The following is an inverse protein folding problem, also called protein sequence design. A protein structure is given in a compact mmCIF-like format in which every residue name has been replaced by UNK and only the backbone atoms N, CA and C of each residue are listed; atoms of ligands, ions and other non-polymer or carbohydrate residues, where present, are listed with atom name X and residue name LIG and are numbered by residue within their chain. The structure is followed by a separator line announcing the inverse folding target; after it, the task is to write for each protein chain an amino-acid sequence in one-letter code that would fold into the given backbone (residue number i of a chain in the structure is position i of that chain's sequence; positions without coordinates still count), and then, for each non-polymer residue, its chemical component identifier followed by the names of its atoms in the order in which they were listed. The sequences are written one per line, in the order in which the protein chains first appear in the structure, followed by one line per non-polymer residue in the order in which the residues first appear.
data_IF_997048717399
#
_entry.id   IF_997048717399
#
_cell.length_a   1.000
_cell.length_b   1.000
_cell.length_c   1.000
_cell.angle_alpha   90.00
_cell.angle_beta   90.00
_cell.angle_gamma   90.00
#
_symmetry.space_group_name_H-M   'P 1'
#
loop_
_entity.id
_entity.type
_entity.pdbx_description
1 polymer ?
#
# COMPACT_ATOMS: atom_id res chain seq x y z
N UNK A 1 8.58 -13.43 -21.09
CA UNK A 1 10.14 -13.38 -20.75
C UNK A 1 10.76 -12.05 -21.33
N UNK A 2 10.97 -11.29 -20.92
CA UNK A 2 11.35 -9.92 -20.98
C UNK A 2 13.44 -9.99 -21.24
N UNK A 3 12.85 -8.98 -22.15
CA UNK A 3 14.66 -8.73 -23.03
C UNK A 3 15.16 -7.52 -22.28
N UNK A 4 16.18 -7.33 -21.88
CA UNK A 4 16.99 -6.59 -21.71
C UNK A 4 16.18 -4.94 -22.34
N UNK A 5 16.10 -4.94 -23.25
CA UNK A 5 15.17 -3.63 -24.12
C UNK A 5 14.08 -3.06 -23.69
N UNK A 6 13.26 -4.30 -22.93
CA UNK A 6 11.64 -4.17 -22.30
C UNK A 6 11.79 -3.26 -20.99
N UNK A 7 13.19 -3.88 -20.51
CA UNK A 7 13.61 -2.65 -19.27
C UNK A 7 13.16 -1.19 -19.02
N UNK A 8 11.91 -0.91 -18.44
CA UNK A 8 11.51 0.59 -18.07
C UNK A 8 10.95 0.61 -16.59
N UNK A 9 11.01 1.61 -16.14
CA UNK A 9 10.27 2.30 -14.74
C UNK A 9 9.11 1.57 -14.41
N UNK A 10 8.41 1.06 -13.80
CA UNK A 10 7.29 0.51 -13.75
C UNK A 10 7.42 -1.13 -13.78
N UNK A 11 8.11 -1.46 -14.85
CA UNK A 11 7.89 -2.97 -14.63
C UNK A 11 8.01 -3.64 -13.88
N UNK A 12 7.54 -5.32 -13.84
CA UNK A 12 7.03 -5.98 -12.89
C UNK A 12 8.33 -7.42 -13.31
N UNK A 13 9.06 -7.72 -12.50
CA UNK A 13 9.75 -8.77 -13.36
C UNK A 13 10.15 -9.92 -12.20
N UNK A 14 10.70 -10.93 -12.39
CA UNK A 14 10.39 -11.93 -12.03
C UNK A 14 12.34 -12.72 -11.69
N UNK A 15 13.02 -12.70 -10.48
CA UNK A 15 14.18 -12.78 -10.35
C UNK A 15 14.33 -14.15 -9.18
N UNK A 16 14.52 -15.30 -9.61
CA UNK A 16 15.12 -16.23 -8.74
C UNK A 16 13.79 -16.54 -7.74
N UNK A 17 12.36 -16.23 -8.67
CA UNK A 17 11.39 -16.80 -7.92
C UNK A 17 10.70 -15.36 -7.27
N UNK A 18 11.21 -14.53 -7.17
CA UNK A 18 10.74 -13.28 -6.40
C UNK A 18 10.39 -12.44 -6.81
N UNK A 19 8.90 -11.80 -6.98
CA UNK A 19 8.87 -10.56 -8.22
C UNK A 19 8.76 -9.26 -7.46
N UNK A 20 9.78 -8.45 -8.41
CA UNK A 20 10.48 -6.94 -8.37
C UNK A 20 9.67 -6.08 -9.16
N UNK A 21 9.89 -5.08 -8.81
CA UNK A 21 9.10 -3.43 -9.34
C UNK A 21 10.55 -2.99 -10.05
N UNK A 22 11.04 -2.54 -11.26
CA UNK A 22 11.78 -1.53 -11.73
C UNK A 22 11.33 -0.19 -11.40
N UNK A 23 11.84 0.44 -10.42
CA UNK A 23 11.65 1.69 -9.64
C UNK A 23 12.85 2.91 -10.48
N UNK A 24 13.54 2.46 -10.86
CA UNK A 24 14.46 3.54 -11.74
C UNK A 24 15.33 2.59 -12.49
N UNK A 25 15.18 3.21 -13.75
CA UNK A 25 16.04 2.72 -15.10
C UNK A 25 17.13 3.45 -15.72
N UNK A 26 18.32 3.42 -16.17
CA UNK A 26 19.25 4.05 -16.78
C UNK A 26 20.05 3.20 -18.40
N UNK A 27 19.77 4.01 -19.35
CA UNK A 27 20.38 2.90 -20.51
C UNK A 27 21.88 3.66 -20.61
N UNK A 28 22.64 3.11 -20.74
CA UNK A 28 24.32 3.85 -21.02
C UNK A 28 24.77 2.67 -22.31
N UNK A 29 24.27 3.28 -23.38
CA UNK A 29 25.52 3.21 -24.23
C UNK A 29 27.20 3.51 -24.97
N UNK A 30 27.94 2.49 -24.51
CA UNK A 30 29.49 2.86 -24.49
C UNK A 30 29.75 3.47 -26.04
N UNK A 31 30.80 4.17 -26.31
CA UNK A 31 31.47 4.88 -27.63
C UNK A 31 32.31 3.60 -27.93
N UNK A 32 32.52 2.34 -27.12
CA UNK A 32 33.49 1.11 -27.31
C UNK A 32 32.40 -0.08 -26.63
N UNK A 33 32.31 -0.91 -26.61
CA UNK A 33 31.53 -1.84 -26.08
C UNK A 33 30.30 -2.21 -25.42
N UNK A 34 29.41 -3.33 -25.29
CA UNK A 34 28.25 -3.61 -25.08
C UNK A 34 27.66 -2.69 -24.09
N UNK A 35 26.78 -2.31 -24.37
CA UNK A 35 24.65 -1.45 -24.34
C UNK A 35 24.87 -2.22 -22.61
N UNK A 36 24.65 -1.14 -21.29
CA UNK A 36 24.29 -1.70 -20.36
C UNK A 36 23.14 -1.29 -20.04
N UNK A 37 22.24 -1.93 -19.00
CA UNK A 37 21.33 -1.51 -18.48
C UNK A 37 21.09 -1.91 -17.17
N UNK A 38 21.20 -0.39 -16.37
CA UNK A 38 21.22 -0.35 -15.07
C UNK A 38 19.77 -0.24 -14.44
N UNK A 39 19.43 -0.98 -13.52
CA UNK A 39 18.03 -0.68 -12.85
C UNK A 39 18.06 -0.69 -11.56
N UNK A 40 17.29 0.23 -11.06
CA UNK A 40 17.04 -0.30 -9.04
C UNK A 40 15.39 -0.82 -9.66
N UNK A 41 15.74 -2.03 -8.89
CA UNK A 41 14.53 -2.68 -8.07
C UNK A 41 14.11 -2.93 -6.94
N UNK A 42 12.64 -2.75 -6.73
CA UNK A 42 12.36 -2.86 -5.15
C UNK A 42 11.21 -4.39 -5.09
N UNK A 43 11.61 -4.66 -4.26
CA UNK A 43 11.14 -6.43 -3.94
C UNK A 43 9.85 -6.46 -3.64
N UNK A 44 8.95 -6.73 -3.94
CA UNK A 44 7.09 -6.88 -4.18
C UNK A 44 6.69 -7.07 -2.80
N UNK A 45 7.76 -7.79 -2.11
CA UNK A 45 6.81 -8.86 -0.83
C UNK A 45 7.78 -8.02 0.24
N UNK A 46 9.04 -7.68 0.44
CA UNK A 46 9.67 -7.35 1.57
C UNK A 46 10.29 -5.69 1.47
N UNK A 47 9.92 -5.28 0.28
CA UNK A 47 10.14 -3.83 0.17
C UNK A 47 11.72 -3.38 -0.37
N UNK A 48 12.71 -4.42 -0.39
CA UNK A 48 13.81 -4.00 0.36
C UNK A 48 14.57 -3.76 -1.50
N UNK A 49 15.33 -2.61 -1.45
CA UNK A 49 15.77 -2.15 -3.07
C UNK A 49 16.86 -2.98 -3.44
N UNK A 50 17.46 -3.37 -4.27
CA UNK A 50 18.78 -3.60 -5.07
C UNK A 50 18.79 -3.03 -6.65
N UNK A 51 20.19 -3.12 -6.58
CA UNK A 51 20.63 -2.43 -8.38
C UNK A 51 21.45 -3.84 -8.90
N UNK A 52 20.98 -3.68 -10.37
CA UNK A 52 21.65 -4.76 -10.96
C UNK A 52 21.54 -4.25 -12.48
N UNK A 53 22.59 -4.56 -13.17
CA UNK A 53 22.79 -4.16 -14.58
C UNK A 53 22.50 -5.17 -15.38
N UNK A 54 22.13 -5.35 -16.44
CA UNK A 54 21.97 -5.82 -17.47
C UNK A 54 22.82 -6.14 -18.88
N UNK A 55 23.07 -6.99 -19.66
CA UNK A 55 23.75 -6.49 -20.85
C UNK A 55 22.34 -7.20 -22.07
N UNK A 56 22.68 -6.83 -23.32
CA UNK A 56 21.75 -6.50 -24.29
C UNK A 56 20.97 -8.45 -24.37
N UNK A 57 21.96 -9.36 -24.02
CA UNK A 57 21.78 -10.81 -24.24
C UNK A 57 20.68 -11.34 -22.68
N UNK A 58 20.89 -10.48 -21.44
CA UNK A 58 20.13 -11.07 -20.37
C UNK A 58 18.62 -10.58 -20.22
N UNK A 59 18.43 -12.12 -19.76
CA UNK A 59 16.60 -12.04 -19.94
C UNK A 59 15.93 -12.15 -18.71
N UNK A 60 14.66 -12.07 -18.59
CA UNK A 60 14.34 -11.79 -17.25
C UNK A 60 12.25 -12.12 -17.06
N UNK A 61 12.52 -13.08 -16.41
CA UNK A 61 10.78 -13.91 -16.05
C UNK A 61 9.80 -12.77 -15.90
N UNK A 62 8.28 -12.88 -16.16
CA UNK A 62 7.41 -12.16 -16.16
C UNK A 62 6.87 -12.80 -14.65
N UNK A 63 6.34 -12.11 -13.41
CA UNK A 63 6.05 -12.79 -12.46
C UNK A 63 4.77 -12.73 -12.83
N UNK A 64 4.22 -14.05 -12.41
CA UNK A 64 2.69 -14.62 -12.00
C UNK A 64 1.89 -13.76 -10.75
N UNK A 65 1.31 -12.55 -11.44
CA UNK A 65 0.84 -11.56 -10.69
C UNK A 65 -0.80 -11.88 -11.00
N UNK A 66 -1.56 -11.77 -9.91
CA UNK A 66 -2.57 -11.77 -10.13
C UNK A 66 -3.34 -10.85 -9.18
N UNK A 67 -4.34 -9.87 -9.92
CA UNK A 67 -5.68 -8.29 -9.14
C UNK A 67 -6.44 -9.45 -9.01
N UNK A 68 -7.09 -9.50 -7.25
CA UNK A 68 -8.70 -9.78 -6.96
C UNK A 68 -9.20 -8.28 -5.90
N UNK A 69 -9.94 -8.19 -6.79
CA UNK A 69 -11.05 -7.24 -6.42
C UNK A 69 -11.75 -7.96 -5.07
N UNK A 70 -11.82 -7.22 -3.83
CA UNK A 70 -12.41 -8.44 -2.84
C UNK A 70 -12.88 -7.41 -1.99
N UNK A 71 -13.60 -8.22 -0.81
CA UNK A 71 -14.07 -7.20 0.46
C UNK A 71 -13.72 -7.88 1.45
N UNK A 72 -13.54 -7.35 2.24
CA UNK A 72 -13.19 -7.20 3.84
C UNK A 72 -14.65 -7.83 4.54
N UNK A 73 -14.62 -8.82 5.18
CA UNK A 73 -15.02 -9.65 6.36
C UNK A 73 -15.18 -9.73 7.37
N UNK A 74 -13.91 -10.03 8.08
CA UNK A 74 -13.71 -10.23 9.17
C UNK A 74 -12.40 -10.63 9.75
N UNK A 75 -11.72 -10.51 10.90
CA UNK A 75 -10.33 -10.89 11.16
C UNK A 75 -10.60 -12.07 12.49
N UNK A 76 -9.60 -12.70 12.20
CA UNK A 76 -9.40 -13.75 12.46
C UNK A 76 -8.12 -14.11 13.17
N UNK A 77 -8.04 -14.54 14.44
CA UNK A 77 -6.66 -14.48 15.41
C UNK A 77 -5.24 -13.06 14.87
N UNK A 78 -4.45 -13.67 14.22
CA UNK A 78 -3.59 -12.65 13.40
C UNK A 78 -3.77 -12.44 12.03
N UNK A 79 -5.04 -13.16 11.51
CA UNK A 79 -5.26 -12.79 10.45
C UNK A 79 -7.07 -12.16 9.44
N UNK A 80 -6.73 -11.86 8.43
CA UNK A 80 -7.46 -11.58 8.02
C UNK A 80 -8.42 -11.51 6.99
N UNK A 81 -9.38 -11.73 6.95
CA UNK A 81 -10.51 -12.58 5.79
C UNK A 81 -11.03 -11.67 5.03
N UNK A 82 -11.07 -12.25 3.45
CA UNK A 82 -11.39 -11.23 2.23
C UNK A 82 -12.37 -12.14 1.40
N UNK A 83 -13.50 -11.68 1.10
CA UNK A 83 -14.52 -12.59 0.33
C UNK A 83 -14.45 -11.68 -1.16
N UNK A 84 -14.44 -12.67 -2.29
CA UNK A 84 -14.68 -12.68 -3.55
C UNK A 84 -16.29 -12.19 -3.85
N UNK A 85 -16.68 -12.00 -4.88
CA UNK A 85 -18.06 -11.71 -5.60
C UNK A 85 -18.74 -13.26 -5.66
N UNK A 86 -18.25 -14.55 -5.50
CA UNK A 86 -18.17 -15.76 -5.59
C UNK A 86 -18.36 -16.35 -3.95
N UNK A 87 -18.07 -15.86 -3.03
CA UNK A 87 -17.83 -15.90 -1.66
C UNK A 87 -16.64 -17.04 -1.33
N UNK A 88 -15.68 -16.79 -2.27
CA UNK A 88 -14.40 -17.56 -2.07
C UNK A 88 -13.31 -16.89 -1.12
N UNK A 89 -12.78 -17.28 0.11
CA UNK A 89 -12.26 -16.66 0.85
C UNK A 89 -10.85 -17.00 0.58
N UNK A 90 -10.06 -15.39 0.85
CA UNK A 90 -8.72 -15.40 1.20
C UNK A 90 -8.43 -15.01 2.35
N UNK A 91 -7.44 -15.63 3.31
CA UNK A 91 -6.66 -15.24 3.97
C UNK A 91 -5.57 -14.14 4.04
N UNK A 92 -5.28 -13.55 4.57
CA UNK A 92 -4.10 -12.23 4.59
C UNK A 92 -3.50 -12.04 5.99
N UNK A 93 -1.87 -11.95 6.00
CA UNK A 93 -1.77 -12.01 7.56
C UNK A 93 -1.77 -10.36 7.94
N UNK A 94 -1.89 -9.87 9.37
CA UNK A 94 -1.54 -8.72 9.40
C UNK A 94 -0.16 -8.30 8.94
N UNK A 95 1.12 -8.72 8.55
CA UNK A 95 1.98 -8.47 8.38
C UNK A 95 2.22 -7.62 6.69
N UNK A 96 1.32 -8.52 5.68
CA UNK A 96 1.02 -7.84 4.58
C UNK A 96 0.32 -6.93 4.58
N UNK A 97 -0.46 -6.40 5.36
CA UNK A 97 -1.13 -5.49 5.56
C UNK A 97 -0.59 -4.50 5.88
N UNK A 98 0.40 -4.67 6.82
CA UNK A 98 0.68 -3.54 7.82
C UNK A 98 0.08 -2.69 8.46
N UNK A 99 0.07 -1.14 8.50
CA UNK A 99 -0.74 0.10 8.79
C UNK A 99 -1.93 0.08 8.24
N UNK A 100 -2.17 -0.49 6.73
CA UNK A 100 -3.62 -0.60 6.35
C UNK A 100 -4.72 -1.19 7.01
N UNK A 101 -4.12 -2.14 7.61
CA UNK A 101 -5.26 -2.97 8.85
C UNK A 101 -6.28 -2.22 9.69
N UNK A 102 -5.61 -0.90 10.44
CA UNK A 102 -5.93 -0.39 10.93
C UNK A 102 -6.77 0.34 10.30
N UNK A 103 -7.14 0.46 8.62
CA UNK A 103 -8.00 1.07 8.07
C UNK A 103 -9.68 0.45 7.57
N UNK A 104 -9.23 -0.88 7.49
CA UNK A 104 -10.05 -1.60 7.64
C UNK A 104 -11.55 -1.40 8.16
N UNK A 105 -12.64 -1.43 7.02
CA UNK A 105 -14.19 -1.07 7.55
C UNK A 105 -14.86 -2.30 7.18
N UNK A 106 -15.98 -2.92 7.74
CA UNK A 106 -16.19 -4.13 7.04
C UNK A 106 -17.21 -3.64 5.66
N UNK A 107 -17.01 -4.65 4.64
CA UNK A 107 -17.33 -4.48 3.42
C UNK A 107 -16.92 -3.54 2.66
N UNK A 108 -14.92 -2.96 2.99
CA UNK A 108 -14.36 -2.15 2.25
C UNK A 108 -14.19 -3.22 1.28
N UNK A 109 -14.23 -2.29 -0.10
CA UNK A 109 -13.86 -3.21 -1.05
C UNK A 109 -12.07 -2.75 -1.31
N UNK A 110 -11.31 -4.10 -1.84
CA UNK A 110 -9.88 -3.76 -1.81
C UNK A 110 -9.08 -4.65 -2.87
N UNK A 111 -8.16 -4.49 -3.43
CA UNK A 111 -7.11 -4.98 -4.33
C UNK A 111 -6.48 -5.56 -3.53
N UNK A 112 -6.21 -6.90 -4.03
CA UNK A 112 -5.75 -8.24 -3.18
C UNK A 112 -4.26 -8.55 -4.34
N UNK A 113 -3.02 -8.26 -4.27
CA UNK A 113 -2.22 -8.62 -5.25
C UNK A 113 -1.48 -9.68 -3.97
N UNK A 114 -1.84 -11.16 -5.48
CA UNK A 114 -1.49 -12.10 -5.33
C UNK A 114 -0.32 -12.65 -5.99
N UNK A 115 0.80 -13.32 -5.43
CA UNK A 115 1.71 -14.14 -6.36
C UNK A 115 1.72 -15.39 -5.78
N UNK A 116 2.32 -16.14 -6.97
CA UNK A 116 1.86 -17.47 -6.89
C UNK A 116 1.07 -18.19 -5.65
N UNK A 117 -0.04 -17.72 -5.58
CA UNK A 117 -1.38 -18.06 -4.61
C UNK A 117 -1.11 -17.58 -3.21
N UNK A 118 -0.14 -16.46 -3.65
CA UNK A 118 -0.03 -16.02 -1.52
C UNK A 118 -0.35 -14.97 -1.93
N UNK A 119 -0.37 -13.90 -0.67
CA UNK A 119 -1.31 -12.33 -1.15
C UNK A 119 0.29 -11.88 -0.77
N UNK A 120 0.55 -10.75 -1.69
CA UNK A 120 1.57 -9.87 -1.00
C UNK A 120 1.28 -8.91 -1.39
N UNK A 121 0.48 -7.69 -1.34
CA UNK A 121 0.03 -6.56 -0.80
C UNK A 121 -1.32 -6.86 -1.04
N UNK A 122 -1.75 -5.10 -0.16
CA UNK A 122 -3.31 -5.51 -0.55
C UNK A 122 -3.07 -3.30 -0.68
N UNK A 123 -4.18 -3.64 -1.50
CA UNK A 123 -4.40 -2.12 -1.82
C UNK A 123 -5.80 -1.34 -1.75
N UNK A 124 -6.31 -0.46 -0.30
CA UNK A 124 -6.81 -0.15 0.32
C UNK A 124 -7.65 1.45 -0.95
N UNK A 125 -9.00 1.38 -1.19
CA UNK A 125 -9.30 2.92 -1.25
C UNK A 125 -8.48 3.72 -1.09
N UNK A 126 -8.23 5.24 -1.59
CA UNK A 126 -7.20 6.62 -1.44
C UNK A 126 -7.74 6.53 0.10
N UNK A 127 -9.28 6.72 0.14
CA UNK A 127 -9.37 7.39 1.72
C UNK A 127 -10.76 6.31 1.93
N UNK A 128 -10.39 6.30 3.17
CA UNK A 128 -11.39 5.50 4.24
C UNK A 128 -12.17 6.53 5.11
N UNK A 129 -13.37 6.35 5.55
CA UNK A 129 -13.83 7.05 6.50
C UNK A 129 -13.78 6.28 8.08
N UNK A 130 -13.57 7.27 8.99
CA UNK A 130 -13.48 6.29 10.32
C UNK A 130 -13.83 7.05 11.24
N UNK A 131 -14.12 6.68 12.63
CA UNK A 131 -14.92 7.19 13.70
C UNK A 131 -13.51 7.41 14.82
N UNK A 132 -13.90 9.34 15.03
CA UNK A 132 -12.88 9.30 16.76
C UNK A 132 -13.21 8.38 17.48
N UNK A 133 -12.47 7.40 18.05
CA UNK A 133 -12.97 7.31 19.60
C UNK A 133 -12.52 8.04 20.52
N UNK A 134 -11.10 8.37 20.50
CA UNK A 134 -10.55 9.11 21.75
C UNK A 134 -9.82 10.11 21.02
N UNK A 135 -10.13 11.62 21.82
CA UNK A 135 -9.30 13.20 21.13
C UNK A 135 -9.37 13.88 22.45
N UNK A 136 -8.05 14.74 22.67
CA UNK A 136 -8.48 15.99 23.76
C UNK A 136 -9.28 16.81 23.35
N UNK A 137 -10.15 17.46 24.28
CA UNK A 137 -10.99 18.68 24.03
C UNK A 137 -10.01 19.68 23.68
N UNK A 138 -10.53 20.49 22.27
CA UNK A 138 -9.35 21.79 21.46
C UNK A 138 -9.51 23.28 22.42
N UNK A 139 -8.08 23.05 23.26
CA UNK A 139 -7.70 24.56 24.34
C UNK A 139 -9.02 25.52 23.41
N UNK A 140 -9.42 26.24 23.59
CA UNK A 140 -10.07 27.73 23.52
C UNK A 140 -8.96 28.60 23.48
N UNK A 141 -8.12 28.89 22.84
CA UNK A 141 -7.01 29.67 23.17
C UNK A 141 -5.78 29.88 22.04
N UNK A 142 -5.51 28.59 21.20
CA UNK A 142 -4.36 29.13 20.60
C UNK A 142 -5.26 30.22 19.51
N UNK A 143 -4.48 30.93 19.04
CA UNK A 143 -4.59 31.64 17.61
C UNK A 143 -3.71 31.12 16.79
N UNK A 144 -2.93 30.19 16.93
CA UNK A 144 -2.00 29.60 16.14
C UNK A 144 -2.96 28.75 14.81
N UNK A 145 -3.17 29.15 13.63
CA UNK A 145 -3.43 28.45 12.34
C UNK A 145 -2.70 27.29 12.27
N UNK A 146 -3.44 26.11 11.84
CA UNK A 146 -2.96 24.59 11.51
C UNK A 146 -2.22 23.79 13.08
N UNK A 147 -2.51 24.32 14.01
CA UNK A 147 -2.15 23.15 15.01
C UNK A 147 -3.14 21.93 15.12
N UNK A 148 -2.48 20.69 15.23
CA UNK A 148 -2.83 19.93 15.32
C UNK A 148 -3.05 18.90 16.46
N UNK A 149 -3.71 17.87 16.50
CA UNK A 149 -4.00 17.23 18.14
C UNK A 149 -3.58 15.48 18.05
N UNK A 150 -3.57 15.16 18.27
CA UNK A 150 -3.66 13.21 18.49
C UNK A 150 -5.29 12.64 18.83
N UNK A 151 -5.56 12.16 17.72
CA UNK A 151 -6.23 11.63 18.31
C UNK A 151 -6.56 9.91 17.94
N UNK A 152 -7.27 9.11 18.75
CA UNK A 152 -7.64 8.18 18.25
C UNK A 152 -8.83 7.27 17.48
N UNK A 153 -8.47 6.39 16.25
CA UNK A 153 -9.81 5.88 15.51
C UNK A 153 -10.01 4.86 16.04
N UNK A 154 -11.52 4.19 15.59
CA UNK A 154 -11.22 2.95 15.86
C UNK A 154 -10.70 1.83 15.21
N UNK A 155 -10.26 0.93 15.87
CA UNK A 155 -9.13 -0.18 15.68
C UNK A 155 -7.90 0.43 16.02
N UNK A 156 -7.82 1.63 16.95
CA UNK A 156 -6.48 2.22 17.84
C UNK A 156 -5.23 2.68 17.06
N UNK A 157 -5.29 3.01 16.39
CA UNK A 157 -4.50 3.70 15.59
C UNK A 157 -4.38 5.34 15.38
N UNK A 158 -3.25 5.92 15.87
CA UNK A 158 -3.08 7.47 16.65
C UNK A 158 -2.77 8.14 15.29
N UNK A 159 -3.88 9.02 15.03
CA UNK A 159 -3.48 9.90 14.19
C UNK A 159 -3.39 11.34 14.61
N UNK A 160 -2.96 12.23 13.85
CA UNK A 160 -2.79 13.89 13.80
C UNK A 160 -3.79 14.86 12.68
N UNK A 161 -5.21 15.02 13.65
CA UNK A 161 -6.16 15.85 13.66
C UNK A 161 -6.27 17.48 13.81
N UNK A 162 -7.02 18.18 13.23
CA UNK A 162 -6.99 19.63 13.56
C UNK A 162 -7.53 19.89 14.78
N UNK A 163 -7.91 20.90 15.29
CA UNK A 163 -8.39 21.10 16.97
C UNK A 163 -9.55 20.96 17.24
N UNK A 164 -10.76 21.46 16.14
CA UNK A 164 -12.13 21.18 15.74
C UNK A 164 -12.54 19.83 15.85
N UNK A 165 -11.63 18.84 15.52
CA UNK A 165 -12.54 17.67 15.44
C UNK A 165 -12.94 16.91 16.80
N UNK A 166 -14.08 16.71 17.33
CA UNK A 166 -14.40 16.01 18.75
C UNK A 166 -14.06 14.44 18.62
N UNK A 167 -14.46 13.83 19.55
CA UNK A 167 -14.83 12.72 19.52
C UNK A 167 -16.08 12.22 18.83
N UNK A 168 -16.38 11.00 18.32
CA UNK A 168 -17.08 11.12 17.94
C UNK A 168 -17.62 11.61 16.12
N UNK A 169 -16.94 12.55 16.14
CA UNK A 169 -16.94 12.96 14.61
C UNK A 169 -16.31 11.60 13.65
N UNK A 170 -16.74 11.65 12.67
CA UNK A 170 -16.71 10.91 11.25
C UNK A 170 -15.00 11.60 10.34
N UNK A 171 -14.32 11.16 10.35
CA UNK A 171 -13.16 11.79 9.56
C UNK A 171 -12.83 11.07 8.10
N UNK A 172 -12.14 11.23 7.04
CA UNK A 172 -11.63 10.91 6.41
C UNK A 172 -10.19 10.78 6.07
N UNK A 173 -9.58 10.17 6.20
CA UNK A 173 -8.29 9.44 6.12
C UNK A 173 -7.63 9.48 4.91
N UNK A 174 -6.24 9.17 4.58
CA UNK A 174 -5.53 8.75 3.13
C UNK A 174 -4.73 7.95 3.86
N UNK A 175 -5.08 6.88 2.85
CA UNK A 175 -4.70 5.04 3.50
C UNK A 175 -3.27 5.18 3.23
N UNK A 176 -2.60 6.01 2.01
CA UNK A 176 -1.41 5.81 1.93
C UNK A 176 -0.59 6.42 2.88
N UNK A 177 -0.56 7.74 3.39
CA UNK A 177 0.28 8.64 4.15
C UNK A 177 -0.40 7.87 5.68
N UNK A 178 -1.65 7.17 5.68
CA UNK A 178 -2.19 7.78 7.30
C UNK A 178 -2.65 8.71 8.19
N UNK A 179 -2.34 9.62 6.99
CA UNK A 179 -3.19 11.27 7.59
C UNK A 179 -4.45 11.68 7.71
N UNK A 180 -4.94 12.19 8.32
CA UNK A 180 -6.15 12.94 7.95
C UNK A 180 -5.98 13.48 6.74
N UNK A 181 -7.24 13.69 5.93
CA UNK A 181 -7.94 14.40 4.91
C UNK A 181 -8.76 15.38 5.01
N UNK A 182 -10.40 15.41 5.43
CA UNK A 182 -11.03 15.65 5.61
C UNK A 182 -12.17 15.65 6.97
N UNK A 183 -13.27 16.24 7.15
CA UNK A 183 -14.12 15.67 8.13
C UNK A 183 -14.93 15.53 7.55
N UNK A 184 -15.83 14.19 7.77
CA UNK A 184 -17.21 13.86 6.99
C UNK A 184 -18.27 14.92 7.93
N UNK A 185 -19.13 15.55 6.50
CA UNK A 185 -20.17 16.11 7.17
C UNK A 185 -21.56 15.68 7.32
N UNK A 186 -22.03 14.78 8.26
CA UNK A 186 -23.33 13.98 7.89
C UNK A 186 -24.25 15.19 7.72
N UNK A 187 -25.11 15.14 6.73
CA UNK A 187 -26.43 16.11 6.77
C UNK A 187 -27.30 15.78 7.18
#
# INVERSE_FOLDING_TARGET
MYSASDLRKGLRVEIDGVPFVITDFNFVKPGKGASIYNCRLKNMITGATLTRSYRSNDTLNEPKLEERTMRYSYKDGDEYVFLDKNFEQLTVRAEVLGDSRFFLVEEIEVDILIHNDAPIGVELPTFVEKTIVETEPGARGNTATNVLKPAKIEGGYEIQVPLFINQGDVIRIDTRTGGYSDRVRTA
#
